data_IF_530093998821
#
_entry.id   IF_530093998821
#
_cell.length_a   1.000
_cell.length_b   1.000
_cell.length_c   1.000
_cell.angle_alpha   90.00
_cell.angle_beta   90.00
_cell.angle_gamma   90.00
#
_symmetry.space_group_name_H-M   'P 1'
#
loop_
_entity.id
_entity.type
_entity.pdbx_description
1 polymer ?
#
# COMPACT_ATOMS: atom_id res chain seq x y z
N UNK A 1 -3.75 -21.11 -11.83
CA UNK A 1 -3.73 -20.75 -10.25
C UNK A 1 -5.00 -20.00 -10.21
N UNK A 2 -5.99 -20.71 -9.61
CA UNK A 2 -7.11 -20.51 -9.89
C UNK A 2 -7.81 -19.85 -7.96
N UNK A 3 -7.97 -18.51 -8.48
CA UNK A 3 -8.08 -17.46 -7.29
C UNK A 3 -9.84 -17.84 -6.89
N UNK A 4 -9.87 -18.37 -5.74
CA UNK A 4 -11.32 -18.59 -4.60
C UNK A 4 -11.71 -17.30 -4.35
N UNK A 5 -12.77 -17.10 -4.75
CA UNK A 5 -13.27 -15.93 -4.25
C UNK A 5 -14.50 -16.73 -3.16
N UNK A 6 -14.25 -16.53 -1.93
CA UNK A 6 -15.19 -17.10 -0.70
C UNK A 6 -15.70 -15.44 -0.06
N UNK A 7 -17.35 -15.80 -0.59
CA UNK A 7 -18.27 -14.49 0.11
C UNK A 7 -18.93 -15.38 1.31
N UNK A 8 -18.43 -15.35 2.71
CA UNK A 8 -19.07 -15.03 3.70
C UNK A 8 -20.30 -14.42 4.04
N UNK A 9 -21.98 -14.96 3.85
CA UNK A 9 -23.21 -13.97 4.55
C UNK A 9 -23.18 -14.69 5.54
N UNK A 10 -23.45 -12.82 6.42
CA UNK A 10 -24.24 -13.18 7.30
C UNK A 10 -25.31 -12.69 7.47
N UNK A 11 -25.84 -13.41 8.16
CA UNK A 11 -28.01 -12.76 8.32
C UNK A 11 -28.44 -12.44 9.22
N UNK A 12 -28.91 -11.29 9.17
CA UNK A 12 -30.05 -11.00 9.86
C UNK A 12 -30.23 -10.43 11.83
N UNK A 13 -30.49 -9.45 11.49
CA UNK A 13 -31.56 -8.76 12.85
C UNK A 13 -32.14 -7.54 12.21
N UNK A 14 -33.19 -7.63 12.98
CA UNK A 14 -34.20 -6.33 12.75
C UNK A 14 -33.42 -4.78 12.93
N UNK A 15 -33.47 -3.67 12.37
CA UNK A 15 -33.71 -2.29 12.61
C UNK A 15 -32.46 -1.31 12.91
N UNK A 16 -32.85 -0.44 12.19
CA UNK A 16 -31.75 0.64 11.89
C UNK A 16 -30.75 0.65 11.51
N UNK A 17 -30.20 1.50 10.07
CA UNK A 17 -29.41 1.58 9.03
C UNK A 17 -28.02 1.27 9.50
N UNK A 18 -28.02 -0.41 9.29
CA UNK A 18 -26.65 -1.08 9.36
C UNK A 18 -25.47 -0.97 7.87
N UNK A 19 -24.95 0.24 8.27
CA UNK A 19 -23.85 -0.34 7.31
C UNK A 19 -23.27 -1.89 6.70
N UNK A 20 -23.57 -2.00 5.65
CA UNK A 20 -23.02 -4.01 5.63
C UNK A 20 -21.94 -3.87 4.97
N UNK A 21 -21.14 -3.82 6.30
CA UNK A 21 -18.99 -4.46 5.73
C UNK A 21 -19.21 -5.68 4.71
N UNK A 22 -18.84 -5.92 4.05
CA UNK A 22 -18.32 -6.68 3.14
C UNK A 22 -16.68 -6.88 3.56
N UNK A 23 -16.09 -8.12 3.96
CA UNK A 23 -14.70 -8.20 4.45
C UNK A 23 -14.49 -9.39 2.89
N UNK A 24 -13.49 -8.74 2.19
CA UNK A 24 -12.61 -9.18 0.94
C UNK A 24 -11.25 -10.04 1.82
N UNK A 25 -11.40 -10.86 1.43
CA UNK A 25 -9.67 -11.63 1.88
C UNK A 25 -9.41 -12.37 0.66
N UNK A 26 -8.35 -11.52 0.26
CA UNK A 26 -6.96 -12.34 -0.39
C UNK A 26 -6.51 -13.00 -0.16
N UNK A 27 -6.20 -14.07 -0.61
CA UNK A 27 -5.29 -15.69 0.06
C UNK A 27 -4.46 -15.25 -0.95
N UNK A 28 -3.00 -15.13 -0.26
CA UNK A 28 -1.73 -14.93 -1.19
C UNK A 28 -0.91 -15.93 -0.41
N UNK A 29 -1.22 -17.17 -0.56
CA UNK A 29 -0.43 -18.29 0.03
C UNK A 29 -0.59 -17.56 1.83
N UNK A 30 0.61 -17.94 2.72
CA UNK A 30 0.34 -17.45 3.84
C UNK A 30 -0.05 -15.98 4.48
N UNK A 31 -0.23 -14.96 3.35
CA UNK A 31 -0.34 -13.60 3.86
C UNK A 31 -2.27 -13.28 3.48
N UNK A 32 -2.69 -13.14 4.25
CA UNK A 32 -3.94 -12.57 4.03
C UNK A 32 -4.39 -10.92 4.56
N UNK A 33 -4.90 -10.65 2.95
CA UNK A 33 -5.52 -9.09 3.24
C UNK A 33 -6.84 -9.00 3.24
N UNK A 34 -7.11 -8.56 4.50
CA UNK A 34 -8.87 -8.20 4.77
C UNK A 34 -9.05 -6.82 4.37
N UNK A 35 -9.96 -6.25 3.58
CA UNK A 35 -10.47 -5.13 3.31
C UNK A 35 -12.16 -5.04 3.71
N UNK A 36 -12.66 -4.10 4.15
CA UNK A 36 -13.65 -4.17 4.52
C UNK A 36 -14.54 -3.19 3.46
N UNK A 37 -15.21 -3.31 3.00
CA UNK A 37 -16.27 -2.76 1.88
C UNK A 37 -17.25 -2.24 2.15
N UNK A 38 -17.42 -0.53 2.26
CA UNK A 38 -18.74 0.00 2.78
C UNK A 38 -19.52 -0.02 1.50
N UNK A 39 -20.81 -0.79 2.01
CA UNK A 39 -21.56 -0.75 1.08
C UNK A 39 -23.01 0.07 0.41
N UNK A 40 -22.20 1.36 1.27
CA UNK A 40 -22.98 2.74 1.12
C UNK A 40 -22.65 2.94 -0.16
N UNK A 41 -23.38 3.72 -1.25
CA UNK A 41 -23.12 3.97 -2.83
C UNK A 41 -22.51 5.59 -2.35
N UNK A 42 -21.15 5.18 -2.04
CA UNK A 42 -20.46 6.74 -2.11
C UNK A 42 -19.85 6.48 -3.92
N UNK A 43 -19.47 7.95 -4.31
CA UNK A 43 -19.06 7.91 -5.24
C UNK A 43 -17.95 7.63 -5.46
N UNK A 44 -17.19 6.53 -6.12
CA UNK A 44 -15.97 5.99 -6.15
C UNK A 44 -15.28 7.13 -6.61
N UNK A 45 -14.18 7.22 -5.02
CA UNK A 45 -12.87 7.62 -4.76
C UNK A 45 -12.11 7.02 -5.57
N UNK A 46 -11.36 7.73 -6.77
CA UNK A 46 -9.94 7.05 -7.14
C UNK A 46 -9.07 7.31 -6.18
N UNK A 47 -8.30 6.54 -5.87
CA UNK A 47 -6.41 6.72 -5.06
C UNK A 47 -5.69 6.43 -6.11
N UNK A 48 -4.66 7.31 -6.38
CA UNK A 48 -3.65 6.53 -7.20
C UNK A 48 -2.31 6.12 -6.87
N UNK A 49 -1.40 5.79 -7.11
CA UNK A 49 -0.24 5.07 -6.74
C UNK A 49 0.73 5.63 -7.46
N UNK A 50 2.25 6.71 -6.61
CA UNK A 50 3.24 7.12 -7.65
C UNK A 50 4.55 6.06 -6.35
N UNK A 51 5.17 5.24 -7.00
CA UNK A 51 6.41 4.63 -6.04
C UNK A 51 7.34 5.31 -6.83
N UNK A 52 8.62 6.35 -5.33
CA UNK A 52 9.45 6.58 -6.01
C UNK A 52 10.74 6.26 -5.05
N UNK A 53 12.11 5.76 -5.63
CA UNK A 53 13.11 5.56 -5.24
C UNK A 53 14.19 5.45 -5.46
N UNK A 54 15.46 5.25 -4.79
CA UNK A 54 16.68 5.80 -5.56
C UNK A 54 17.07 4.21 -6.20
N UNK A 55 17.75 4.57 -7.76
CA UNK A 55 17.98 3.29 -8.61
C UNK A 55 16.67 2.85 -9.37
N UNK A 56 16.93 1.74 -9.29
CA UNK A 56 15.33 1.39 -10.06
C UNK A 56 14.65 0.45 -8.74
N UNK A 57 14.80 1.14 -7.88
CA UNK A 57 13.80 1.10 -6.49
C UNK A 57 11.86 0.56 -6.90
N UNK A 58 11.69 1.83 -7.79
CA UNK A 58 10.61 2.60 -7.48
C UNK A 58 9.66 1.22 -8.92
N UNK A 59 10.39 1.13 -10.12
CA UNK A 59 10.34 0.21 -11.36
C UNK A 59 10.03 -1.29 -10.52
N UNK A 60 11.51 -1.87 -9.83
CA UNK A 60 11.50 -2.79 -9.47
C UNK A 60 10.33 -3.25 -8.55
N UNK A 61 9.60 -2.80 -7.87
CA UNK A 61 8.64 -2.56 -6.73
C UNK A 61 7.83 -3.11 -7.81
N UNK A 62 6.88 -2.05 -8.65
CA UNK A 62 5.78 -1.89 -9.85
C UNK A 62 5.98 -3.54 -10.37
N UNK A 63 7.27 -3.64 -11.00
CA UNK A 63 7.10 -5.13 -11.65
C UNK A 63 7.07 -6.32 -10.76
N UNK A 64 7.47 -6.35 -9.02
CA UNK A 64 6.89 -7.29 -8.33
C UNK A 64 5.56 -7.24 -8.01
N UNK A 65 4.64 -5.65 -7.98
CA UNK A 65 3.42 -6.08 -7.80
C UNK A 65 2.34 -6.50 -8.93
N UNK A 66 3.18 -6.20 -9.97
CA UNK A 66 2.06 -6.74 -11.38
C UNK A 66 2.36 -8.42 -11.00
N UNK A 67 3.77 -8.64 -10.55
CA UNK A 67 3.77 -10.17 -11.38
C UNK A 67 2.75 -11.10 -10.06
N UNK A 68 2.29 -10.05 -8.59
CA UNK A 68 1.59 -10.20 -7.62
C UNK A 68 -0.47 -10.23 -8.34
N UNK A 69 -0.53 -9.31 -8.42
CA UNK A 69 -1.44 -8.68 -9.01
C UNK A 69 -2.25 -8.16 -10.07
N UNK A 70 -1.07 -8.39 -11.25
CA UNK A 70 -1.64 -8.06 -12.42
C UNK A 70 -1.48 -6.67 -12.80
N UNK A 71 -1.15 -6.06 -13.84
CA UNK A 71 -1.50 -4.43 -14.22
C UNK A 71 -2.35 -3.63 -13.52
N UNK A 72 -1.59 -2.68 -13.03
CA UNK A 72 -2.19 -1.47 -12.28
C UNK A 72 -2.42 -0.22 -12.95
N UNK A 73 -3.51 0.22 -13.76
CA UNK A 73 -3.60 1.06 -14.53
C UNK A 73 -3.16 2.64 -13.93
N UNK A 74 -3.68 2.93 -12.11
CA UNK A 74 -3.54 3.83 -11.52
C UNK A 74 -2.49 3.70 -10.11
N UNK A 75 -1.07 3.47 -11.27
CA UNK A 75 0.23 2.45 -10.59
C UNK A 75 1.56 3.28 -11.19
N UNK A 76 2.26 3.94 -11.14
CA UNK A 76 3.23 4.60 -11.56
C UNK A 76 4.48 4.51 -10.98
N UNK A 77 5.93 4.33 -11.72
CA UNK A 77 7.00 4.30 -11.17
C UNK A 77 7.62 5.60 -11.59
N UNK A 78 8.67 6.17 -10.57
CA UNK A 78 9.25 7.33 -10.52
C UNK A 78 10.90 6.68 -9.99
N UNK A 79 11.40 6.25 -11.17
CA UNK A 79 13.29 6.05 -10.61
C UNK A 79 13.72 7.08 -10.66
N UNK A 80 15.02 7.13 -9.52
CA UNK A 80 16.17 8.17 -9.48
C UNK A 80 17.19 7.46 -9.74
N UNK A 81 17.45 7.69 -11.06
CA UNK A 81 18.56 6.96 -11.79
C UNK A 81 20.18 7.46 -11.47
N UNK A 82 21.36 7.14 -11.47
CA UNK A 82 22.77 7.78 -10.94
C UNK A 82 22.95 8.88 -12.38
N UNK A 83 22.85 9.75 -11.59
CA UNK A 83 23.26 11.26 -12.74
C UNK A 83 22.16 11.99 -13.15
N UNK A 84 20.96 11.36 -12.48
CA UNK A 84 20.07 12.44 -12.44
C UNK A 84 20.10 13.44 -11.64
N UNK A 85 19.80 15.00 -12.14
CA UNK A 85 19.34 16.03 -11.04
C UNK A 85 17.80 16.24 -10.24
N UNK A 86 18.03 16.67 -9.38
CA UNK A 86 16.85 17.34 -8.24
C UNK A 86 15.62 17.42 -9.58
N UNK A 87 15.87 18.40 -10.24
CA UNK A 87 15.39 19.09 -11.14
C UNK A 87 14.80 18.05 -12.13
N UNK A 88 15.17 17.40 -12.58
CA UNK A 88 14.96 16.01 -13.41
C UNK A 88 13.72 15.10 -13.21
N UNK A 89 14.31 14.81 -10.92
CA UNK A 89 13.37 14.18 -10.52
C UNK A 89 11.64 15.10 -10.02
N UNK A 90 12.28 16.21 -9.74
CA UNK A 90 10.85 16.71 -9.69
C UNK A 90 10.04 16.68 -11.19
N UNK A 91 10.16 16.87 -12.35
CA UNK A 91 9.68 17.03 -13.65
C UNK A 91 9.25 15.44 -13.96
N UNK A 92 9.97 14.36 -13.68
CA UNK A 92 9.19 13.26 -13.75
C UNK A 92 7.97 13.21 -12.50
N UNK A 93 8.26 13.63 -11.33
CA UNK A 93 6.94 13.10 -10.59
C UNK A 93 6.02 14.03 -10.80
N UNK A 94 6.50 15.30 -11.40
CA UNK A 94 4.96 16.05 -11.43
C UNK A 94 3.95 15.41 -12.92
N UNK A 95 5.60 14.82 -13.61
CA UNK A 95 4.42 14.22 -15.03
C UNK A 95 3.26 13.08 -14.65
N UNK A 96 4.41 12.06 -13.81
CA UNK A 96 3.09 10.99 -12.99
C UNK A 96 2.25 11.49 -12.64
N UNK A 97 2.15 12.12 -11.40
CA UNK A 97 0.89 13.41 -11.21
C UNK A 97 0.21 13.50 -12.20
N UNK A 98 0.79 14.39 -12.93
CA UNK A 98 0.05 15.22 -14.33
C UNK A 98 -1.12 13.57 -14.84
N UNK A 99 -0.57 12.45 -14.75
CA UNK A 99 -1.40 11.38 -15.81
C UNK A 99 -2.57 10.93 -14.99
N UNK A 100 -2.54 11.28 -13.44
CA UNK A 100 -3.44 10.70 -12.41
C UNK A 100 -4.72 11.79 -12.19
N UNK A 101 -4.37 12.90 -12.91
CA UNK A 101 -5.85 14.00 -12.84
C UNK A 101 -7.35 13.69 -12.71
N UNK A 102 -8.03 12.07 -13.01
CA UNK A 102 -8.92 11.79 -12.50
C UNK A 102 -8.74 10.93 -11.17
N UNK A 103 -7.94 11.13 -10.57
CA UNK A 103 -7.24 10.37 -8.94
C UNK A 103 -8.25 11.72 -7.93
N UNK A 104 -8.89 11.64 -6.84
CA UNK A 104 -9.14 12.44 -6.20
C UNK A 104 -8.10 12.29 -4.75
N UNK A 105 -7.57 11.31 -5.00
CA UNK A 105 -6.48 11.39 -3.85
C UNK A 105 -5.50 10.61 -4.35
N UNK A 106 -4.17 10.87 -3.94
CA UNK A 106 -3.05 10.60 -4.75
C UNK A 106 -1.77 10.40 -3.30
N UNK A 107 -1.14 8.82 -3.58
CA UNK A 107 -0.24 8.57 -2.23
C UNK A 107 1.16 8.42 -2.91
N UNK A 108 2.30 8.85 -2.96
CA UNK A 108 3.31 8.93 -3.52
C UNK A 108 4.12 8.17 -2.16
N UNK A 109 4.93 7.24 -2.68
CA UNK A 109 5.45 5.94 -2.01
C UNK A 109 6.43 6.04 -1.71
N UNK A 110 7.68 6.69 -1.27
CA UNK A 110 9.18 6.63 -0.85
C UNK A 110 10.11 5.78 -0.57
N UNK A 111 11.07 5.15 -0.95
CA UNK A 111 11.98 3.86 -0.46
C UNK A 111 12.67 4.34 0.84
N UNK A 112 12.80 5.71 1.15
CA UNK A 112 13.57 6.37 2.45
C UNK A 112 13.48 7.51 2.88
N UNK A 113 13.04 7.91 4.21
CA UNK A 113 13.27 9.53 4.57
C UNK A 113 14.66 10.16 4.20
N UNK A 114 14.17 11.34 4.41
CA UNK A 114 15.55 12.18 4.14
C UNK A 114 16.23 12.11 2.96
N UNK A 115 15.68 11.10 2.07
CA UNK A 115 16.49 10.97 0.50
C UNK A 115 15.77 12.20 -0.91
N UNK A 116 16.30 12.29 -1.51
CA UNK A 116 15.70 13.21 -2.66
C UNK A 116 14.49 12.56 -3.34
N UNK A 117 13.96 11.46 -3.65
CA UNK A 117 12.67 11.22 -4.31
C UNK A 117 11.76 11.65 -2.84
N UNK A 118 12.18 11.61 -1.47
CA UNK A 118 11.10 11.70 -0.31
C UNK A 118 11.14 13.03 -0.39
N UNK A 119 12.27 13.84 -1.19
CA UNK A 119 12.09 15.59 -0.21
C UNK A 119 11.41 16.08 -1.70
N UNK A 120 11.77 15.41 -2.77
CA UNK A 120 11.07 15.66 -4.08
C UNK A 120 9.13 15.72 -3.97
N UNK A 121 9.11 14.40 -3.22
CA UNK A 121 7.56 13.98 -3.26
C UNK A 121 7.25 14.77 -2.13
N UNK A 122 7.52 15.25 -0.97
CA UNK A 122 7.35 16.28 0.28
C UNK A 122 7.28 17.76 -0.28
N UNK A 123 8.00 18.11 -1.34
CA UNK A 123 7.61 19.65 -1.86
C UNK A 123 6.40 19.89 -2.56
N UNK A 124 6.59 18.51 -3.21
CA UNK A 124 4.82 18.80 -4.31
C UNK A 124 3.55 18.76 -3.09
N UNK A 125 3.53 18.32 -2.19
CA UNK A 125 2.57 18.46 -1.15
C UNK A 125 1.94 19.92 -0.94
N UNK A 126 2.87 20.70 -1.32
CA UNK A 126 2.77 21.94 -0.87
C UNK A 126 1.96 22.99 -2.11
N UNK A 127 1.54 22.02 -3.26
CA UNK A 127 0.93 22.67 -4.05
C UNK A 127 0.27 21.73 -5.09
N UNK A 128 0.07 20.57 -4.31
CA UNK A 128 -1.46 19.56 -4.71
C UNK A 128 -1.82 19.49 -3.35
N UNK A 129 -2.98 19.48 -3.01
CA UNK A 129 -3.54 19.17 -1.79
C UNK A 129 -3.73 17.23 -1.56
N UNK A 130 -4.18 16.60 -3.00
CA UNK A 130 -4.49 15.54 -3.16
C UNK A 130 -3.37 14.65 -2.56
N UNK A 131 -2.17 15.15 -2.31
CA UNK A 131 -0.87 14.53 -2.00
C UNK A 131 -0.70 13.78 -0.84
N UNK A 132 -0.43 12.55 -0.33
CA UNK A 132 0.14 12.41 1.16
C UNK A 132 1.15 11.39 0.73
N UNK A 133 2.41 11.74 1.61
CA UNK A 133 3.76 10.98 1.50
C UNK A 133 3.69 9.74 2.48
N UNK A 134 4.35 8.74 1.99
CA UNK A 134 4.52 7.39 2.70
C UNK A 134 5.96 7.56 2.17
N UNK A 135 7.18 6.95 3.38
CA UNK A 135 8.36 6.62 3.16
C UNK A 135 8.45 5.02 4.01
N UNK A 136 9.28 4.94 3.60
CA UNK A 136 10.43 3.17 4.20
C UNK A 136 9.21 2.16 3.66
N UNK A 137 8.91 2.21 2.67
CA UNK A 137 7.46 1.22 2.15
C UNK A 137 8.63 0.12 1.88
N UNK A 138 7.41 -0.95 1.77
CA UNK A 138 8.36 -2.13 1.27
C UNK A 138 7.15 -3.40 0.78
N UNK A 139 7.15 -4.58 0.14
CA UNK A 139 6.23 -4.59 -0.87
C UNK A 139 5.54 -5.13 -0.03
N UNK A 140 4.93 -5.78 1.11
CA UNK A 140 3.50 -6.30 1.79
C UNK A 140 2.76 -4.89 1.80
N UNK A 141 3.45 -3.91 2.48
CA UNK A 141 2.37 -2.08 2.53
C UNK A 141 1.80 -2.08 0.96
N UNK A 142 2.90 -2.31 0.00
CA UNK A 142 2.76 -1.26 -1.16
C UNK A 142 1.47 -2.32 -1.77
N UNK A 143 1.90 -3.95 -1.97
CA UNK A 143 0.43 -4.56 -2.53
C UNK A 143 -0.88 -4.50 -1.52
N UNK A 144 -1.14 -4.16 -0.30
CA UNK A 144 -2.45 -3.93 0.09
C UNK A 144 -2.76 -3.11 -0.26
N UNK A 145 -2.18 -1.93 -0.46
CA UNK A 145 -2.29 -0.13 -0.46
C UNK A 145 -2.51 -0.60 -2.14
N UNK A 146 -1.73 -1.43 -3.32
CA UNK A 146 -2.77 -1.38 -4.43
C UNK A 146 -3.47 -2.06 -4.56
N UNK A 147 -3.94 -3.17 -3.78
CA UNK A 147 -5.13 -4.24 -3.56
C UNK A 147 -6.59 -3.20 -3.28
N UNK A 148 -6.78 -2.13 -2.26
CA UNK A 148 -7.13 -1.17 -1.34
C UNK A 148 -7.43 -0.08 -2.45
N UNK A 149 -7.10 0.72 -2.98
CA UNK A 149 -6.86 1.71 -3.56
C UNK A 149 -7.89 0.78 -5.61
N UNK A 150 -7.49 -0.30 -5.78
CA UNK A 150 -7.91 -0.68 -6.86
C UNK A 150 -9.43 -1.14 -6.47
N UNK A 151 -9.84 -1.77 -5.38
CA UNK A 151 -11.34 -1.52 -5.49
C UNK A 151 -12.02 -0.45 -4.46
N UNK A 152 -11.50 0.57 -4.28
CA UNK A 152 -11.96 1.60 -4.39
C UNK A 152 -12.90 1.67 -2.73
N UNK A 153 -12.30 1.18 -1.48
CA UNK A 153 -12.38 0.50 -0.44
C UNK A 153 -11.90 1.96 0.88
N UNK A 154 -11.35 2.52 0.42
CA UNK A 154 -10.69 3.79 0.96
C UNK A 154 -10.86 5.33 0.10
N UNK A 155 -11.67 6.18 1.05
CA UNK A 155 -11.73 7.61 0.21
C UNK A 155 -11.44 8.39 1.48
N UNK A 156 -10.21 8.04 2.29
CA UNK A 156 -9.32 9.30 3.10
C UNK A 156 -7.81 8.90 2.88
N UNK A 157 -7.30 9.34 1.99
CA UNK A 157 -5.55 8.84 1.93
C UNK A 157 -4.80 8.71 2.72
N UNK A 158 -4.83 10.22 3.95
CA UNK A 158 -4.02 10.12 5.15
C UNK A 158 -4.25 8.72 6.00
N UNK A 159 -5.60 8.72 6.09
CA UNK A 159 -6.03 7.55 7.45
C UNK A 159 -5.64 6.31 6.64
N UNK A 160 -5.79 5.92 5.60
CA UNK A 160 -5.54 4.70 4.55
C UNK A 160 -3.65 4.73 4.86
N UNK A 161 -3.10 5.78 5.13
CA UNK A 161 -1.59 5.41 4.69
C UNK A 161 -0.99 5.81 6.13
N UNK A 162 -1.71 5.78 7.20
CA UNK A 162 -1.54 5.37 8.31
C UNK A 162 -1.67 4.16 8.94
N UNK A 163 -2.66 3.46 8.49
CA UNK A 163 -3.07 1.62 8.58
C UNK A 163 -1.74 1.34 7.88
N UNK A 164 -1.23 1.89 6.39
CA UNK A 164 -0.35 1.06 5.96
C UNK A 164 1.26 1.09 6.94
N UNK A 165 1.14 1.94 7.46
CA UNK A 165 2.81 2.10 8.27
C UNK A 165 2.91 1.26 9.44
N UNK A 166 1.63 0.73 9.84
CA UNK A 166 1.66 -0.62 11.04
C UNK A 166 1.64 -1.51 10.00
N UNK A 167 0.86 -2.20 8.97
CA UNK A 167 1.13 -3.09 8.29
C UNK A 167 2.61 -3.06 7.57
N UNK A 168 2.87 -2.26 7.40
CA UNK A 168 4.45 -1.89 6.58
C UNK A 168 5.57 -2.60 7.81
N UNK A 169 5.05 -2.13 9.36
CA UNK A 169 6.11 -2.59 10.21
C UNK A 169 5.89 -4.09 10.65
N UNK A 170 4.44 -4.61 10.72
CA UNK A 170 4.71 -5.94 10.77
C UNK A 170 5.23 -6.95 10.05
N UNK A 171 5.39 -6.22 8.04
CA UNK A 171 6.04 -7.23 6.96
C UNK A 171 7.63 -7.10 7.67
N UNK A 172 8.19 -6.75 8.96
CA UNK A 172 9.61 -6.62 9.05
C UNK A 172 9.89 -7.87 9.95
N UNK A 173 10.44 -8.73 10.06
CA UNK A 173 11.39 -9.31 10.46
C UNK A 173 11.72 -10.42 10.77
N UNK A 174 12.67 -11.26 11.58
CA UNK A 174 13.90 -12.51 11.33
C UNK A 174 12.90 -13.69 11.43
N UNK A 175 13.79 -14.47 10.32
CA UNK A 175 13.09 -15.99 9.97
C UNK A 175 14.04 -16.79 11.25
N UNK A 176 13.06 -17.40 12.26
CA UNK A 176 13.57 -18.24 13.00
C UNK A 176 13.41 -20.02 12.70
N UNK A 177 14.28 -20.60 12.95
CA UNK A 177 13.91 -22.21 12.59
C UNK A 177 12.80 -22.29 13.70
N UNK A 178 12.43 -23.69 13.59
CA UNK A 178 11.31 -24.26 14.61
C UNK A 178 11.94 -24.96 15.98
N UNK A 179 13.28 -25.33 15.94
CA UNK A 179 13.81 -25.41 16.84
C UNK A 179 14.40 -24.44 17.49
N UNK A 180 14.93 -23.56 16.91
CA UNK A 180 15.43 -21.94 18.07
C UNK A 180 14.17 -21.49 18.63
N UNK A 181 12.94 -21.54 18.61
CA UNK A 181 11.85 -20.99 18.62
C UNK A 181 11.29 -22.33 19.63
N UNK A 182 11.52 -23.30 19.90
CA UNK A 182 11.41 -23.97 20.90
C UNK A 182 12.69 -23.87 22.07
N UNK A 183 13.70 -24.42 21.45
CA UNK A 183 14.99 -23.83 22.76
C UNK A 183 14.74 -22.79 23.45
N UNK A 184 14.08 -21.92 22.81
CA UNK A 184 13.76 -20.06 23.49
C UNK A 184 12.79 -20.25 23.98
N UNK A 185 11.33 -21.23 24.70
CA UNK A 185 10.23 -21.09 24.47
C UNK A 185 10.92 -22.11 26.11
N UNK A 186 11.66 -23.35 26.02
CA UNK A 186 12.12 -24.12 27.20
C UNK A 186 12.82 -23.20 28.11
N UNK A 187 13.43 -21.86 27.66
CA UNK A 187 14.36 -21.17 28.80
C UNK A 187 13.37 -20.40 29.24
N UNK A 188 12.59 -19.57 28.52
CA UNK A 188 11.37 -18.56 29.09
C UNK A 188 10.59 -19.32 30.45
N UNK A 189 10.30 -20.56 29.99
CA UNK A 189 9.44 -21.52 30.81
C UNK A 189 10.35 -21.58 31.98
N UNK A 190 11.98 -21.90 32.45
CA UNK A 190 12.41 -22.69 32.93
C UNK A 190 12.82 -21.14 33.69
N UNK A 191 13.06 -19.97 33.24
CA UNK A 191 12.95 -18.89 34.19
C UNK A 191 11.71 -17.90 34.79
N UNK A 192 10.60 -19.04 34.77
CA UNK A 192 9.67 -18.72 35.41
C UNK A 192 9.39 -19.36 36.82
#
# INVERSE_FOLDING_TARGET
MKTGEKTGKTTSGKGRGIALFLYIVYDIGDYKIKAAANTKRMEKCMTGLIITGHGQFASGLVSALELLIGHQELLAAVDFEFGQSWDTLMEHLKDAVGTMQTCDELLILCDMIGGSPYKCAAALTDTDPRLTVLYGINLGMALELAIRCRMGLDNDAPALAGEMVATGKAQIGMYRSEQEKSDRKEQEDNFR
#
